data_IF_031413973168
#
_entry.id   IF_031413973168
#
_cell.length_a   1.000
_cell.length_b   1.000
_cell.length_c   1.000
_cell.angle_alpha   90.00
_cell.angle_beta   90.00
_cell.angle_gamma   90.00
#
_symmetry.space_group_name_H-M   'P 1'
#
loop_
_entity.id
_entity.type
_entity.pdbx_description
1 polymer ?
#
# COMPACT_ATOMS: atom_id res chain seq x y z
N UNK A 1 -13.39 47.59 -61.96
CA UNK A 1 -11.78 47.22 -62.04
C UNK A 1 -11.44 47.72 -60.75
N UNK A 2 -10.14 47.39 -60.97
CA UNK A 2 -9.29 47.20 -59.82
C UNK A 2 -9.83 45.79 -58.70
N UNK A 3 -9.06 44.64 -59.06
CA UNK A 3 -7.61 44.14 -58.40
C UNK A 3 -7.35 43.69 -57.10
N UNK A 4 -6.54 42.66 -56.85
CA UNK A 4 -5.68 41.62 -55.82
C UNK A 4 -5.30 42.39 -54.41
N UNK A 5 -5.29 42.10 -53.78
CA UNK A 5 -4.08 41.46 -52.79
C UNK A 5 -4.30 39.98 -51.60
N UNK A 6 -3.01 39.78 -52.41
CA UNK A 6 -3.40 38.65 -51.54
C UNK A 6 -2.37 38.37 -49.88
N UNK A 7 -3.07 38.23 -48.91
CA UNK A 7 -1.53 38.09 -47.86
C UNK A 7 -1.59 36.89 -46.87
N UNK A 8 -0.37 36.14 -46.99
CA UNK A 8 0.05 35.13 -46.44
C UNK A 8 -0.29 35.36 -44.65
N UNK A 9 -1.15 34.77 -44.10
CA UNK A 9 -1.03 34.45 -42.77
C UNK A 9 -0.15 33.19 -42.47
N UNK A 10 1.18 33.43 -41.65
CA UNK A 10 2.24 32.41 -41.03
C UNK A 10 1.89 31.48 -40.19
N UNK A 11 2.05 30.12 -40.05
CA UNK A 11 1.18 28.97 -39.19
C UNK A 11 2.05 29.74 -37.65
N UNK A 12 0.96 29.91 -37.01
CA UNK A 12 0.98 29.28 -35.26
C UNK A 12 1.92 28.49 -34.71
N UNK A 13 3.19 28.92 -34.43
CA UNK A 13 3.83 27.56 -34.09
C UNK A 13 3.05 27.58 -32.14
N UNK A 14 2.65 26.50 -31.94
CA UNK A 14 1.72 26.12 -30.80
C UNK A 14 3.04 25.34 -29.68
N UNK A 15 3.29 26.29 -28.94
CA UNK A 15 4.16 25.76 -27.41
C UNK A 15 3.44 24.13 -27.17
N UNK A 16 5.15 23.76 -27.21
CA UNK A 16 5.12 22.27 -26.46
C UNK A 16 4.86 22.59 -25.01
N UNK A 17 3.93 22.20 -24.64
CA UNK A 17 3.68 21.96 -22.82
C UNK A 17 4.50 20.29 -22.99
N UNK A 18 5.77 20.45 -22.56
CA UNK A 18 6.20 18.91 -21.93
C UNK A 18 6.58 19.68 -20.70
N UNK A 19 5.69 18.98 -19.67
CA UNK A 19 6.32 18.86 -18.39
C UNK A 19 5.89 17.54 -17.98
N UNK A 20 6.03 16.12 -18.33
CA UNK A 20 6.25 15.56 -17.38
C UNK A 20 5.16 15.29 -16.49
N UNK A 21 4.12 14.02 -17.12
CA UNK A 21 3.20 13.30 -16.59
C UNK A 21 3.64 12.82 -15.38
N UNK A 22 2.49 13.43 -14.45
CA UNK A 22 1.94 13.09 -12.98
C UNK A 22 1.46 11.49 -13.86
N UNK A 23 1.93 10.22 -13.09
CA UNK A 23 1.58 9.45 -13.87
C UNK A 23 0.81 8.89 -12.58
N UNK A 24 -0.78 9.40 -12.71
CA UNK A 24 -1.68 8.57 -12.10
C UNK A 24 -1.17 7.01 -11.78
N UNK A 25 -0.37 6.45 -11.07
CA UNK A 25 -0.40 5.17 -10.64
C UNK A 25 -1.87 4.25 -10.66
N UNK A 26 -2.39 4.03 -11.80
CA UNK A 26 -3.57 3.21 -11.85
C UNK A 26 -3.35 1.52 -11.03
N UNK A 27 -3.89 2.28 -9.53
CA UNK A 27 -4.08 0.81 -8.72
C UNK A 27 -4.53 0.03 -9.39
N UNK A 28 -4.30 -1.42 -10.35
CA UNK A 28 -5.00 -2.46 -10.48
C UNK A 28 -5.64 -3.22 -9.37
N UNK A 29 -6.84 -3.12 -9.56
CA UNK A 29 -7.37 -3.59 -7.92
C UNK A 29 -7.21 -5.10 -8.46
N UNK A 30 -6.18 -6.08 -8.20
CA UNK A 30 -6.14 -6.90 -8.60
C UNK A 30 -7.42 -8.09 -7.56
N UNK A 31 -7.92 -8.49 -8.76
CA UNK A 31 -9.03 -9.68 -8.10
C UNK A 31 -8.69 -10.71 -7.71
N UNK A 32 -8.35 -11.12 -6.59
CA UNK A 32 -7.23 -11.91 -5.69
C UNK A 32 -8.04 -11.96 -4.90
N UNK A 33 -8.67 -13.56 -4.33
CA UNK A 33 -9.32 -13.89 -2.95
C UNK A 33 -8.39 -14.37 -2.08
N UNK A 34 -8.43 -12.85 -0.72
CA UNK A 34 -7.22 -13.08 0.19
C UNK A 34 -8.08 -12.79 1.13
N UNK A 35 -7.98 -13.05 2.30
CA UNK A 35 -8.24 -12.87 3.68
C UNK A 35 -8.55 -11.06 3.62
N UNK A 36 -9.67 -10.91 3.49
CA UNK A 36 -9.76 -9.01 3.61
C UNK A 36 -9.02 -8.28 4.60
N UNK A 37 -8.17 -7.78 3.67
CA UNK A 37 -6.80 -6.55 4.44
C UNK A 37 -5.52 -7.11 4.51
N UNK A 38 -5.68 -8.51 4.98
CA UNK A 38 -4.01 -8.85 4.90
C UNK A 38 -3.01 -8.02 3.82
N UNK A 39 -2.89 -8.18 2.59
CA UNK A 39 -2.33 -7.41 1.90
C UNK A 39 -2.12 -6.10 2.43
N UNK A 40 -2.86 -5.29 2.70
CA UNK A 40 -2.92 -3.94 2.90
C UNK A 40 -1.70 -3.71 4.44
N UNK A 41 -2.01 -4.89 5.14
CA UNK A 41 -1.12 -5.35 6.34
C UNK A 41 0.22 -5.64 6.72
N UNK A 42 0.46 -6.09 5.56
CA UNK A 42 1.88 -7.01 5.37
C UNK A 42 3.18 -6.34 5.52
N UNK A 43 3.51 -5.06 5.04
CA UNK A 43 4.43 -4.25 5.41
C UNK A 43 4.61 -4.19 6.83
N UNK A 44 3.17 -3.81 7.25
CA UNK A 44 3.18 -3.14 8.80
C UNK A 44 3.61 -4.82 9.72
N UNK A 45 2.63 -5.48 9.37
CA UNK A 45 3.24 -6.56 10.19
C UNK A 45 4.85 -7.42 9.95
N UNK A 46 5.25 -7.22 9.00
CA UNK A 46 6.55 -7.70 8.86
C UNK A 46 7.75 -6.24 9.48
N UNK A 47 7.57 -5.42 9.29
CA UNK A 47 8.44 -4.11 9.74
C UNK A 47 8.14 -3.19 10.99
N UNK A 48 6.78 -3.10 11.21
CA UNK A 48 5.86 -2.08 12.08
C UNK A 48 5.66 -0.63 10.65
N UNK A 49 5.66 -0.55 9.44
CA UNK A 49 6.05 0.22 8.96
C UNK A 49 4.74 -0.33 7.55
N UNK A 50 4.02 1.06 7.19
CA UNK A 50 2.85 0.90 5.94
C UNK A 50 3.67 1.72 5.21
N UNK A 51 4.90 0.88 3.83
CA UNK A 51 5.49 1.97 3.55
C UNK A 51 4.79 2.25 2.04
N UNK A 52 3.66 2.18 1.84
CA UNK A 52 3.26 1.73 0.57
C UNK A 52 1.77 2.74 0.64
N UNK A 53 1.23 2.90 1.79
CA UNK A 53 -0.34 4.00 2.03
C UNK A 53 -0.74 2.89 1.88
N UNK A 54 -0.95 1.60 1.97
CA UNK A 54 -1.83 0.97 1.79
C UNK A 54 -3.14 1.04 2.66
N UNK A 55 -2.60 1.28 4.13
CA UNK A 55 -3.59 1.25 5.18
C UNK A 55 -4.78 2.18 5.16
N UNK A 56 -4.81 3.71 4.06
CA UNK A 56 -5.54 4.55 4.03
C UNK A 56 -6.48 4.14 3.20
N UNK A 57 -6.25 3.04 2.29
CA UNK A 57 -7.08 2.12 1.41
C UNK A 57 -8.40 1.66 2.51
N UNK A 58 -8.13 1.50 3.37
CA UNK A 58 -8.81 0.96 4.33
C UNK A 58 -9.43 2.04 5.81
N UNK A 59 -8.89 3.18 5.68
CA UNK A 59 -9.58 4.39 6.36
C UNK A 59 -8.62 4.43 8.02
N UNK A 60 -7.20 3.95 7.61
CA UNK A 60 -6.70 3.82 8.84
C UNK A 60 -5.74 4.38 8.79
N UNK A 61 -5.45 5.50 10.00
CA UNK A 61 -4.24 6.64 9.68
C UNK A 61 -3.12 6.08 10.35
N UNK A 62 -1.86 6.58 9.73
CA UNK A 62 -0.53 6.71 10.40
C UNK A 62 0.39 7.63 10.59
N UNK A 63 1.27 7.36 11.34
CA UNK A 63 1.60 8.90 11.77
C UNK A 63 2.79 9.31 10.89
N UNK A 64 3.87 10.56 10.84
CA UNK A 64 4.23 11.29 10.15
C UNK A 64 5.62 10.02 9.48
N UNK A 65 5.72 9.05 10.70
CA UNK A 65 6.68 7.71 10.42
C UNK A 65 6.19 6.47 9.57
N UNK A 66 4.79 7.38 9.03
CA UNK A 66 3.65 5.34 8.13
C UNK A 66 3.72 4.29 9.67
N UNK A 67 3.70 5.07 10.83
CA UNK A 67 3.65 3.82 11.98
C UNK A 67 1.86 4.12 12.14
N UNK A 68 1.13 3.14 11.87
CA UNK A 68 -0.38 3.18 12.42
C UNK A 68 -0.46 2.93 14.30
N UNK A 69 -1.26 3.03 14.92
CA UNK A 69 -1.65 3.11 16.05
C UNK A 69 -0.98 1.45 16.34
N UNK A 70 -0.87 1.57 17.80
CA UNK A 70 -0.50 0.67 18.39
C UNK A 70 -1.71 -0.45 18.25
N UNK A 71 -2.57 0.12 18.73
CA UNK A 71 -3.80 -0.73 18.83
C UNK A 71 -4.86 -0.93 17.71
N UNK A 72 -4.83 -0.08 16.62
CA UNK A 72 -4.74 -1.03 15.38
C UNK A 72 -4.24 -2.03 14.89
N UNK A 73 -2.97 -1.60 15.08
CA UNK A 73 -2.08 -3.04 14.50
C UNK A 73 -2.17 -4.15 15.81
N UNK A 74 -2.42 -3.90 16.80
CA UNK A 74 -2.40 -5.36 17.61
C UNK A 74 -3.58 -6.08 16.95
N UNK A 75 -4.92 -4.83 17.02
CA UNK A 75 -6.18 -5.97 16.53
C UNK A 75 -6.08 -6.02 15.06
N UNK A 76 -5.42 -5.55 14.04
CA UNK A 76 -5.31 -6.30 12.76
C UNK A 76 -5.04 -7.57 13.46
N UNK A 77 -3.42 -7.64 14.14
CA UNK A 77 -2.57 -8.85 14.25
C UNK A 77 -3.43 -10.23 14.82
N UNK A 78 -4.03 -9.84 15.87
CA UNK A 78 -4.98 -10.67 16.30
C UNK A 78 -6.00 -11.28 15.41
N UNK A 79 -6.17 -10.83 14.49
CA UNK A 79 -7.17 -11.26 13.23
C UNK A 79 -6.70 -11.95 12.08
N UNK A 80 -5.89 -11.43 11.61
CA UNK A 80 -4.85 -12.02 10.44
C UNK A 80 -3.36 -12.66 10.62
N UNK A 81 -3.06 -12.30 11.93
CA UNK A 81 -1.42 -12.52 12.20
C UNK A 81 -1.59 -14.17 11.74
N UNK A 82 -1.99 -15.23 12.19
CA UNK A 82 -2.61 -16.36 12.06
C UNK A 82 -1.88 -16.65 10.41
N UNK A 83 -3.02 -16.14 9.22
CA UNK A 83 -2.67 -16.38 7.76
C UNK A 83 -1.94 -15.32 7.68
N UNK A 84 -1.06 -14.37 7.92
CA UNK A 84 0.33 -13.82 7.62
C UNK A 84 1.30 -14.77 7.88
N UNK A 85 1.19 -15.14 9.21
CA UNK A 85 2.28 -16.17 9.69
C UNK A 85 2.54 -17.79 8.57
N UNK A 86 1.37 -18.31 7.82
CA UNK A 86 1.26 -19.13 6.94
C UNK A 86 1.72 -18.62 5.87
N UNK A 87 2.38 -17.49 5.40
CA UNK A 87 2.95 -16.38 4.37
C UNK A 87 4.67 -17.34 4.00
N UNK A 88 5.14 -18.26 3.05
CA UNK A 88 7.00 -18.34 3.28
C UNK A 88 8.06 -17.19 3.52
N UNK A 89 8.62 -17.30 4.60
CA UNK A 89 9.14 -16.04 4.72
C UNK A 89 10.84 -16.27 4.25
N UNK A 90 11.77 -16.02 3.66
CA UNK A 90 12.73 -16.07 3.64
C UNK A 90 13.60 -16.38 4.99
N UNK A 91 14.69 -17.05 5.25
CA UNK A 91 15.06 -17.32 7.02
C UNK A 91 16.28 -16.48 7.02
N UNK A 92 16.87 -15.56 6.08
CA UNK A 92 17.37 -14.64 6.94
C UNK A 92 16.57 -13.16 7.14
N UNK A 93 15.19 -13.00 6.69
CA UNK A 93 14.64 -11.79 7.22
C UNK A 93 13.99 -11.56 8.70
N UNK A 94 14.67 -12.99 9.39
CA UNK A 94 14.00 -12.88 10.85
C UNK A 94 12.83 -13.33 11.35
N UNK A 95 12.49 -13.15 12.64
CA UNK A 95 11.02 -12.73 13.04
C UNK A 95 10.45 -11.62 12.44
N UNK A 96 9.33 -11.53 12.31
CA UNK A 96 8.42 -10.71 12.31
C UNK A 96 8.13 -9.42 12.88
N UNK A 97 8.12 -8.27 13.14
CA UNK A 97 7.71 -7.28 13.82
C UNK A 97 6.63 -7.51 14.78
N UNK A 98 5.26 -8.02 14.18
CA UNK A 98 4.56 -7.66 14.74
C UNK A 98 4.34 -8.58 16.17
N UNK A 99 4.94 -10.42 15.47
CA UNK A 99 5.35 -11.25 16.19
C UNK A 99 6.38 -10.73 17.52
N UNK A 100 7.40 -10.20 17.52
CA UNK A 100 7.84 -9.38 18.52
C UNK A 100 7.39 -8.11 20.04
N UNK A 101 6.56 -7.32 18.97
CA UNK A 101 5.74 -6.76 19.70
C UNK A 101 4.88 -7.26 20.47
N UNK A 102 4.11 -7.89 19.77
CA UNK A 102 2.20 -8.63 20.36
C UNK A 102 2.72 -9.77 20.49
N UNK A 103 3.43 -10.65 20.17
CA UNK A 103 3.67 -12.04 20.66
C UNK A 103 2.71 -12.92 19.42
N UNK A 104 2.12 -14.06 19.35
CA UNK A 104 1.56 -14.81 18.96
C UNK A 104 -0.06 -14.16 18.53
N UNK A 105 -0.27 -14.02 17.54
CA UNK A 105 -1.81 -13.56 16.90
C UNK A 105 -2.73 -14.36 17.84
N UNK A 106 -3.17 -15.85 17.83
CA UNK A 106 -3.89 -16.32 18.30
C UNK A 106 -3.21 -16.72 19.87
N UNK A 107 -3.80 -16.30 21.00
CA UNK A 107 -3.78 -16.89 22.15
C UNK A 107 -3.51 -18.58 22.64
N UNK A 108 -2.66 -19.18 22.50
CA UNK A 108 -2.48 -20.86 22.34
C UNK A 108 -3.17 -21.05 23.76
N UNK A 109 -4.91 -21.83 23.62
CA UNK A 109 -5.35 -21.84 24.50
C UNK A 109 -4.79 -23.72 24.53
N UNK A 110 -3.89 -23.35 25.43
CA UNK A 110 -2.89 -24.48 25.94
C UNK A 110 -3.59 -25.75 25.68
N UNK A 111 -3.47 -26.61 24.42
CA UNK A 111 -3.42 -28.24 24.40
C UNK A 111 -2.81 -28.72 26.20
N UNK A 112 -3.76 -28.68 27.24
CA UNK A 112 -3.12 -29.32 28.35
C UNK A 112 -3.49 -30.64 27.82
N UNK A 113 -2.23 -31.37 27.20
CA UNK A 113 -2.16 -32.46 27.79
C UNK A 113 -2.31 -33.35 28.78
N UNK A 114 -2.99 -33.91 29.24
CA UNK A 114 -2.93 -34.90 30.18
C UNK A 114 -2.55 -36.11 29.78
#
# INVERSE_FOLDING_TARGET
MAWMVRTRHAPRVRPITDRGADMPVRRRAGKRRSTDGLDQWFFVFSSGHDFFDELADLGIETDAYHCPSMEDAESAWRRLGDAFLEIPRHPEQGEPWALKEFGPPTKRRGKRRR
#
